data_IF_597252219887
#
_entry.id   IF_597252219887
#
_cell.length_a   1.000
_cell.length_b   1.000
_cell.length_c   1.000
_cell.angle_alpha   90.00
_cell.angle_beta   90.00
_cell.angle_gamma   90.00
#
_symmetry.space_group_name_H-M   'P 1'
#
loop_
_entity.id
_entity.type
_entity.pdbx_description
1 polymer ?
#
# COMPACT_ATOMS: atom_id res chain seq x y z
N UNK A 1 28.29 -7.91 -4.20
CA UNK A 1 27.77 -7.13 -3.86
C UNK A 1 27.77 -6.53 -2.67
N UNK A 2 28.24 -5.96 -2.36
CA UNK A 2 29.11 -4.38 -0.88
C UNK A 2 27.95 -5.06 0.42
N UNK A 3 28.14 -4.98 1.45
CA UNK A 3 27.74 -5.27 2.69
C UNK A 3 27.00 -4.50 2.63
N UNK A 4 26.97 -3.05 2.46
CA UNK A 4 25.75 -1.76 2.38
C UNK A 4 25.03 -2.16 1.21
N UNK A 5 25.16 -2.87 -0.09
CA UNK A 5 24.21 -2.97 -0.77
C UNK A 5 23.51 -4.11 -0.71
N UNK A 6 23.91 -5.30 -0.01
CA UNK A 6 22.87 -6.21 0.78
C UNK A 6 22.12 -5.84 1.64
N UNK A 7 22.51 -4.65 2.63
CA UNK A 7 21.91 -3.96 4.02
C UNK A 7 20.49 -3.50 3.04
N UNK A 8 20.58 -2.65 2.43
CA UNK A 8 19.89 -1.65 1.54
C UNK A 8 18.49 -2.77 1.01
N UNK A 9 18.82 -4.06 0.70
CA UNK A 9 18.04 -4.75 0.43
C UNK A 9 16.99 -5.11 1.38
N UNK A 10 17.40 -5.27 2.54
CA UNK A 10 16.29 -5.17 3.93
C UNK A 10 15.98 -4.36 4.94
N UNK A 11 16.32 -3.31 4.18
CA UNK A 11 15.67 -2.09 5.11
C UNK A 11 14.73 -1.50 4.09
N UNK A 12 13.70 -0.86 4.88
CA UNK A 12 12.56 0.32 3.67
C UNK A 12 12.53 1.11 4.75
N UNK A 13 12.72 2.31 4.35
CA UNK A 13 12.63 3.98 5.34
C UNK A 13 11.31 4.58 4.74
N UNK A 14 10.54 5.07 5.78
CA UNK A 14 9.73 5.88 5.95
C UNK A 14 9.90 7.12 5.06
N UNK A 15 8.94 7.72 3.80
CA UNK A 15 9.16 8.99 2.91
C UNK A 15 8.84 9.89 4.13
N UNK A 16 9.26 11.11 4.09
CA UNK A 16 9.35 12.45 4.33
C UNK A 16 7.89 13.12 4.45
N UNK A 17 7.35 13.96 5.41
CA UNK A 17 5.82 14.38 5.02
C UNK A 17 6.49 15.53 6.27
N UNK A 18 6.65 16.65 5.71
CA UNK A 18 6.63 18.01 6.39
C UNK A 18 5.62 18.28 7.24
N UNK A 19 4.48 18.01 6.76
CA UNK A 19 2.66 18.35 7.57
C UNK A 19 2.90 17.72 8.94
N UNK A 20 3.51 16.85 9.53
CA UNK A 20 3.60 16.11 10.42
C UNK A 20 5.08 16.21 11.28
N UNK A 21 6.25 16.72 11.12
CA UNK A 21 7.73 16.49 11.37
C UNK A 21 8.42 15.68 10.59
N UNK A 22 7.87 14.77 9.89
CA UNK A 22 8.82 14.23 9.55
C UNK A 22 9.72 14.62 7.91
N UNK A 23 10.88 14.10 8.43
CA UNK A 23 11.87 14.95 7.45
C UNK A 23 12.44 13.56 6.51
N UNK A 24 12.51 13.52 5.37
CA UNK A 24 13.30 12.95 4.27
C UNK A 24 14.33 12.19 4.68
N UNK A 25 14.44 10.66 4.58
CA UNK A 25 15.19 10.58 4.86
C UNK A 25 16.62 10.08 4.31
N UNK A 26 18.20 10.20 4.45
CA UNK A 26 18.89 10.35 3.32
C UNK A 26 18.90 9.39 2.43
N UNK A 27 18.61 8.22 2.55
CA UNK A 27 18.51 6.80 1.50
C UNK A 27 17.18 7.20 0.11
N UNK A 28 16.75 8.16 0.42
CA UNK A 28 15.81 8.38 -0.46
C UNK A 28 16.01 9.28 -1.19
N UNK A 29 16.72 9.27 -2.66
CA UNK A 29 17.73 10.57 -3.58
C UNK A 29 16.38 11.63 -3.72
N UNK A 30 16.91 12.85 -4.17
CA UNK A 30 16.35 13.72 -3.99
C UNK A 30 15.03 13.88 -5.20
N UNK A 31 15.65 13.51 -7.00
CA UNK A 31 14.83 13.32 -7.70
C UNK A 31 13.30 12.36 -7.74
N UNK A 32 13.75 11.55 -6.66
CA UNK A 32 12.54 10.35 -6.35
C UNK A 32 11.82 10.81 -5.55
N UNK A 33 10.06 10.98 -6.44
CA UNK A 33 8.61 11.11 -5.76
C UNK A 33 8.32 10.48 -4.42
N UNK A 34 8.03 11.33 -3.64
CA UNK A 34 7.65 10.97 -2.59
C UNK A 34 6.49 9.79 -2.15
N UNK A 35 7.02 8.77 -1.21
CA UNK A 35 6.18 7.33 -1.08
C UNK A 35 5.74 7.18 0.40
N UNK A 36 5.14 6.57 1.04
CA UNK A 36 5.28 6.02 2.28
C UNK A 36 6.10 5.12 2.61
N UNK A 37 6.82 4.68 1.92
CA UNK A 37 8.06 3.61 2.10
C UNK A 37 8.96 3.63 0.92
N UNK A 38 10.08 3.57 1.02
CA UNK A 38 11.23 3.56 -0.18
C UNK A 38 12.31 2.45 0.24
N UNK A 39 12.39 1.38 -0.24
CA UNK A 39 13.65 0.56 -0.58
C UNK A 39 15.12 0.59 -1.64
N UNK A 40 15.58 0.82 -1.48
CA UNK A 40 17.26 1.53 -2.15
C UNK A 40 17.42 0.33 -3.38
N UNK A 41 17.37 0.53 -4.57
CA UNK A 41 17.94 -0.27 -5.14
C UNK A 41 19.24 -1.03 -5.26
N UNK A 42 19.84 -1.54 -6.52
CA UNK A 42 21.68 -1.95 -6.90
C UNK A 42 21.50 -1.99 -8.73
N UNK A 43 21.75 -0.54 -8.94
CA UNK A 43 21.56 0.06 -10.25
C UNK A 43 22.68 -0.82 -10.66
N UNK A 44 23.79 -1.01 -10.10
CA UNK A 44 24.90 -2.03 -11.26
C UNK A 44 24.51 -3.52 -11.32
N UNK A 45 23.55 -4.01 -10.57
CA UNK A 45 23.16 -5.61 -10.55
C UNK A 45 21.67 -5.32 -11.49
N UNK A 46 21.05 -4.15 -11.66
CA UNK A 46 19.82 -3.98 -12.55
C UNK A 46 18.61 -4.15 -11.45
N UNK A 47 19.04 -4.39 -10.23
CA UNK A 47 17.69 -4.36 -9.54
C UNK A 47 17.42 -2.89 -9.33
N UNK A 48 15.96 -2.52 -9.08
CA UNK A 48 15.13 -1.17 -8.65
C UNK A 48 15.24 -1.24 -7.69
N UNK A 49 15.03 0.53 -6.90
CA UNK A 49 14.26 0.67 -5.92
C UNK A 49 12.66 0.48 -5.58
N UNK A 50 12.22 0.15 -4.59
CA UNK A 50 10.67 -0.08 -5.04
C UNK A 50 10.50 1.26 -4.26
N UNK A 51 9.16 1.55 -4.61
CA UNK A 51 8.25 2.50 -3.67
C UNK A 51 6.80 1.69 -2.94
N UNK A 52 6.61 2.26 -1.88
CA UNK A 52 5.35 1.52 -1.59
C UNK A 52 4.43 2.70 -1.06
N UNK A 53 2.76 2.74 -0.81
CA UNK A 53 2.31 3.92 -0.67
C UNK A 53 0.79 2.62 -0.22
N UNK A 54 -0.08 3.83 1.07
CA UNK A 54 -0.82 3.19 1.29
C UNK A 54 -2.41 3.27 0.65
N UNK A 55 -3.24 2.87 0.61
CA UNK A 55 -3.42 1.28 1.14
C UNK A 55 -4.99 0.84 0.58
N UNK A 56 -6.39 0.63 1.29
CA UNK A 56 -6.99 -0.42 1.01
C UNK A 56 -8.04 0.03 0.50
N UNK A 57 -8.26 1.44 0.48
CA UNK A 57 -9.26 2.57 0.22
C UNK A 57 -8.95 3.06 -1.76
N UNK A 58 -7.51 2.91 -2.06
CA UNK A 58 -7.16 3.62 -2.70
C UNK A 58 -5.85 3.87 -2.27
N UNK A 59 -4.97 4.27 -3.40
CA UNK A 59 -3.55 5.30 -3.74
C UNK A 59 -3.22 6.85 -2.74
N UNK A 60 -2.71 6.50 -1.76
CA UNK A 60 -3.22 7.46 -0.84
C UNK A 60 -1.66 8.85 -0.88
N UNK A 61 -2.18 9.64 -1.25
CA UNK A 61 -1.07 10.97 -1.02
C UNK A 61 -1.23 12.04 0.20
N UNK A 62 -0.63 12.19 0.78
CA UNK A 62 -1.18 13.10 2.15
C UNK A 62 -0.30 14.18 1.89
N UNK A 63 0.40 14.72 0.43
CA UNK A 63 1.04 15.96 0.27
C UNK A 63 2.56 14.97 -0.16
N UNK A 64 2.61 13.63 -0.24
CA UNK A 64 4.11 13.69 -0.64
C UNK A 64 3.79 13.69 -1.93
N UNK A 65 3.23 13.71 -2.91
CA UNK A 65 3.59 14.62 -4.11
C UNK A 65 2.37 15.79 -4.56
N UNK A 66 2.84 17.22 -4.81
CA UNK A 66 2.40 18.24 -4.73
C UNK A 66 1.37 18.32 -6.23
N UNK A 67 1.76 17.81 -7.38
CA UNK A 67 1.87 17.90 -8.62
C UNK A 67 0.71 16.65 -8.71
N UNK A 68 0.42 16.28 -7.60
CA UNK A 68 -0.74 14.77 -8.09
C UNK A 68 -1.75 15.23 -7.66
N UNK A 69 -2.72 14.93 -9.14
CA UNK A 69 -4.19 15.61 -9.23
C UNK A 69 -5.30 14.61 -8.31
N UNK A 70 -4.50 13.49 -7.50
CA UNK A 70 -5.66 13.11 -6.57
C UNK A 70 -5.70 11.76 -7.40
N UNK A 71 -6.16 10.51 -6.26
CA UNK A 71 -6.63 8.93 -6.75
C UNK A 71 -7.83 8.96 -6.58
N UNK A 72 -8.41 7.78 -6.80
CA UNK A 72 -9.38 7.22 -6.70
C UNK A 72 -9.69 6.75 -5.21
N UNK A 73 -10.94 7.84 -4.41
CA UNK A 73 -11.26 7.02 -3.31
C UNK A 73 -12.54 5.70 -3.04
N UNK A 74 -12.09 4.54 -3.15
CA UNK A 74 -12.83 3.65 -2.96
C UNK A 74 -13.54 3.25 -1.81
N UNK A 75 -14.81 2.58 -2.23
CA UNK A 75 -15.77 2.54 -0.33
C UNK A 75 -14.16 1.76 1.00
N UNK A 76 -15.14 1.86 1.64
CA UNK A 76 -14.27 1.48 2.94
C UNK A 76 -14.57 0.00 3.13
N UNK A 77 -13.50 -1.09 3.40
CA UNK A 77 -13.05 -2.57 3.49
C UNK A 77 -14.50 -2.79 3.82
N UNK A 78 -15.05 -2.14 5.28
CA UNK A 78 -16.36 -2.87 5.75
C UNK A 78 -17.76 -3.23 4.89
N UNK A 79 -17.64 -1.69 4.16
CA UNK A 79 -18.51 -1.40 2.95
C UNK A 79 -18.68 -2.76 2.16
N UNK A 80 -17.55 -2.94 1.39
CA UNK A 80 -17.07 -4.14 0.76
C UNK A 80 -17.04 -5.72 1.58
N UNK A 81 -17.31 -5.98 2.69
CA UNK A 81 -17.37 -7.07 3.08
C UNK A 81 -18.78 -7.22 3.55
N UNK A 82 -19.49 -6.10 3.97
CA UNK A 82 -21.18 -5.75 3.92
C UNK A 82 -21.83 -6.17 2.29
N UNK A 83 -21.18 -6.68 1.85
CA UNK A 83 -21.68 -6.78 0.28
C UNK A 83 -22.10 -8.56 0.05
N UNK A 84 -20.88 -9.18 1.12
CA UNK A 84 -21.21 -10.84 0.72
C UNK A 84 -20.60 -11.13 -0.38
N UNK A 85 -19.63 -10.56 -1.49
CA UNK A 85 -19.50 -10.73 -2.51
C UNK A 85 -17.76 -10.43 -2.99
N UNK A 86 -16.99 -11.79 -2.52
CA UNK A 86 -15.41 -11.58 -2.59
C UNK A 86 -14.89 -10.90 -3.91
N UNK A 87 -15.83 -11.02 -4.69
CA UNK A 87 -15.72 -10.70 -6.20
C UNK A 87 -15.54 -8.97 -6.56
N UNK A 88 -16.46 -8.58 -5.86
CA UNK A 88 -16.41 -6.79 -5.37
C UNK A 88 -14.70 -6.55 -4.99
N UNK A 89 -14.62 -7.09 -3.69
CA UNK A 89 -12.74 -7.07 -3.14
C UNK A 89 -11.74 -7.16 -4.38
N UNK A 90 -12.26 -8.51 -5.16
CA UNK A 90 -11.10 -8.74 -6.30
C UNK A 90 -10.93 -7.65 -6.93
N UNK A 91 -12.70 -6.99 -7.61
CA UNK A 91 -12.05 -5.66 -8.41
C UNK A 91 -11.69 -4.32 -8.14
N UNK A 92 -11.56 -4.52 -6.75
CA UNK A 92 -11.34 -3.34 -5.90
C UNK A 92 -9.58 -3.37 -6.20
N UNK A 93 -9.09 -4.41 -5.44
CA UNK A 93 -7.60 -4.68 -5.68
C UNK A 93 -7.28 -4.67 -7.10
N UNK A 94 -7.83 -5.12 -8.17
CA UNK A 94 -7.07 -5.01 -9.19
C UNK A 94 -7.15 -3.23 -9.85
N UNK A 95 -8.13 -2.75 -9.41
CA UNK A 95 -8.22 -1.33 -10.10
C UNK A 95 -7.32 -0.62 -9.29
N UNK A 96 -7.19 -0.64 -7.67
CA UNK A 96 -6.32 0.10 -7.10
C UNK A 96 -4.78 -0.47 -7.40
N UNK A 97 -4.45 -1.72 -8.02
CA UNK A 97 -3.16 -1.91 -8.09
C UNK A 97 -2.65 -1.53 -9.53
N UNK A 98 -3.50 -1.27 -10.04
CA UNK A 98 -3.35 -0.72 -11.68
C UNK A 98 -3.37 1.00 -11.38
N UNK A 99 -3.74 1.32 -10.40
CA UNK A 99 -3.54 2.87 -10.37
C UNK A 99 -2.51 2.98 -9.65
N UNK A 100 -2.10 2.44 -8.74
CA UNK A 100 -0.82 2.03 -8.19
C UNK A 100 0.54 2.13 -8.90
N UNK A 101 0.41 1.43 -10.17
CA UNK A 101 1.60 0.54 -11.33
C UNK A 101 1.55 1.92 -11.63
N UNK A 102 0.57 2.32 -12.25
CA UNK A 102 0.60 3.83 -13.14
C UNK A 102 1.44 5.41 -12.50
N UNK A 103 1.23 4.90 -11.20
CA UNK A 103 1.71 5.95 -10.70
C UNK A 103 3.48 5.90 -9.85
N UNK A 104 3.56 4.23 -10.31
CA UNK A 104 5.11 4.04 -9.98
C UNK A 104 5.42 3.28 -8.88
N UNK A 105 4.57 3.44 -8.26
CA UNK A 105 4.16 2.24 -7.06
C UNK A 105 4.10 0.83 -6.93
N UNK A 106 5.24 -0.07 -6.61
CA UNK A 106 5.34 -1.40 -6.84
C UNK A 106 4.86 -2.11 -5.39
N UNK A 107 4.75 -1.25 -4.26
CA UNK A 107 3.34 -2.14 -2.86
C UNK A 107 3.09 -1.01 -2.35
N UNK A 108 1.54 -1.88 -1.97
CA UNK A 108 0.39 -1.34 -1.64
C UNK A 108 0.78 -2.02 -0.27
N UNK A 109 0.74 -0.77 0.75
CA UNK A 109 0.20 -1.52 2.32
C UNK A 109 -1.15 -1.52 2.57
N UNK A 110 -1.80 -2.48 1.78
CA UNK A 110 -2.98 -2.56 1.89
C UNK A 110 -3.77 -4.14 1.99
N UNK A 111 -4.89 -4.20 1.95
CA UNK A 111 -6.07 -5.31 2.42
C UNK A 111 -5.71 -5.74 4.02
N UNK A 112 -6.43 -4.87 4.65
CA UNK A 112 -6.14 -4.99 6.32
C UNK A 112 -7.12 -6.04 6.41
N UNK A 113 -6.60 -7.16 7.06
CA UNK A 113 -7.42 -8.22 7.48
C UNK A 113 -7.75 -8.47 9.35
N UNK A 114 -7.72 -7.87 9.96
CA UNK A 114 -7.56 -7.69 11.20
C UNK A 114 -8.90 -7.99 11.43
N UNK A 115 -9.53 -8.59 12.46
CA UNK A 115 -11.16 -8.58 12.77
C UNK A 115 -11.75 -7.54 13.72
N UNK A 116 -13.10 -7.40 13.14
CA UNK A 116 -13.30 -6.37 13.89
C UNK A 116 -14.16 -6.98 15.53
N UNK A 117 -12.84 -7.28 16.13
CA UNK A 117 -12.99 -7.71 17.47
C UNK A 117 -13.91 -6.40 18.12
N UNK A 118 -13.64 -5.24 18.54
CA UNK A 118 -14.08 -4.29 19.76
C UNK A 118 -14.37 -3.09 18.68
N UNK A 119 -15.56 -2.80 18.58
CA UNK A 119 -16.78 -2.27 18.21
C UNK A 119 -15.86 -0.78 18.17
N UNK A 120 -14.91 -0.30 19.26
CA UNK A 120 -14.52 0.65 19.64
C UNK A 120 -13.36 1.13 18.87
N UNK A 121 -12.53 0.25 18.08
CA UNK A 121 -11.43 0.25 17.24
C UNK A 121 -11.49 1.23 15.88
N UNK A 122 -10.89 2.51 15.99
CA UNK A 122 -10.72 3.32 15.17
C UNK A 122 -10.62 2.94 13.34
N UNK A 123 -10.12 1.68 13.58
CA UNK A 123 -9.55 1.20 12.02
C UNK A 123 -10.20 0.25 11.41
N UNK A 124 -11.90 0.23 12.28
CA UNK A 124 -12.39 -1.54 12.11
C UNK A 124 -13.13 -0.90 10.64
N UNK A 125 -13.21 0.06 10.03
CA UNK A 125 -13.45 0.60 8.34
C UNK A 125 -12.74 -0.03 7.32
N UNK A 126 -11.43 -0.21 8.49
CA UNK A 126 -9.89 -0.70 7.21
C UNK A 126 -10.37 -2.36 7.02
N UNK A 127 -11.31 -3.10 7.59
CA UNK A 127 -11.38 -4.54 7.90
C UNK A 127 -12.86 -4.98 7.11
N UNK A 128 -12.40 -6.07 6.76
CA UNK A 128 -13.81 -6.78 6.11
C UNK A 128 -15.25 -7.18 7.41
N UNK A 129 -14.87 -7.90 8.05
CA UNK A 129 -15.49 -8.21 9.56
C UNK A 129 -14.94 -8.67 10.88
N UNK A 130 -15.87 -9.22 11.86
CA UNK A 130 -15.74 -9.97 12.97
C UNK A 130 -15.31 -11.43 12.66
N UNK A 131 -16.17 -12.37 11.42
CA UNK A 131 -15.99 -13.39 11.24
C UNK A 131 -14.53 -13.46 10.61
N UNK A 132 -13.75 -14.81 10.71
CA UNK A 132 -12.47 -14.71 10.22
C UNK A 132 -12.96 -15.61 8.72
N UNK A 133 -13.91 -16.40 8.53
CA UNK A 133 -13.76 -17.48 7.33
C UNK A 133 -14.43 -15.70 6.44
N UNK A 134 -15.58 -15.00 7.04
CA UNK A 134 -15.60 -13.84 5.87
C UNK A 134 -14.62 -12.90 5.88
N UNK A 135 -13.65 -12.62 6.39
CA UNK A 135 -12.60 -12.10 6.36
C UNK A 135 -11.55 -12.64 5.47
N UNK A 136 -11.35 -14.02 5.41
CA UNK A 136 -11.08 -14.66 4.78
C UNK A 136 -11.13 -14.67 3.25
N UNK A 137 -12.45 -15.04 2.80
CA UNK A 137 -13.12 -15.17 1.38
C UNK A 137 -12.75 -13.44 0.83
N UNK A 138 -12.91 -12.04 1.81
CA UNK A 138 -12.55 -11.35 1.03
C UNK A 138 -10.92 -10.48 0.45
N UNK A 139 -10.25 -11.46 1.08
CA UNK A 139 -8.62 -11.50 1.06
C UNK A 139 -7.98 -12.33 0.43
N UNK A 140 -8.77 -13.05 -0.18
CA UNK A 140 -7.85 -14.23 -1.14
C UNK A 140 -7.83 -13.87 -2.31
N UNK A 141 -6.32 -14.00 -2.34
CA UNK A 141 -5.88 -13.96 -4.03
C UNK A 141 -6.07 -15.56 -4.78
N UNK A 142 -7.11 -15.28 -5.42
CA UNK A 142 -7.16 -16.56 -6.17
C UNK A 142 -5.86 -16.22 -7.35
N UNK A 143 -4.96 -17.83 -7.66
CA UNK A 143 -3.87 -17.91 -8.10
C UNK A 143 -4.77 -17.33 -10.23
N UNK A 144 -4.18 -16.46 -10.30
CA UNK A 144 -4.64 -15.94 -11.82
C UNK A 144 -4.06 -17.32 -12.60
N UNK A 145 -4.97 -17.76 -13.37
CA UNK A 145 -4.23 -18.88 -14.08
C UNK A 145 -4.46 -18.30 -15.12
N UNK A 146 -3.72 -17.83 -15.83
CA UNK A 146 -3.37 -17.24 -17.05
C UNK A 146 -1.84 -17.68 -17.61
#
# INVERSE_FOLDING_TARGET
MTDEERFNLIISVMGGNPVIGLDRHALIPAEVAMSAGYTPGVPRLGIPALQSSDASMGVTNPGYRPDDPGATAFPASILIGATFNPEIAREGGVRIGREARSRGFNIMLAGGINLARDPRNGRNFEYYAEDPLHTRSHSRMRRMHR
#
